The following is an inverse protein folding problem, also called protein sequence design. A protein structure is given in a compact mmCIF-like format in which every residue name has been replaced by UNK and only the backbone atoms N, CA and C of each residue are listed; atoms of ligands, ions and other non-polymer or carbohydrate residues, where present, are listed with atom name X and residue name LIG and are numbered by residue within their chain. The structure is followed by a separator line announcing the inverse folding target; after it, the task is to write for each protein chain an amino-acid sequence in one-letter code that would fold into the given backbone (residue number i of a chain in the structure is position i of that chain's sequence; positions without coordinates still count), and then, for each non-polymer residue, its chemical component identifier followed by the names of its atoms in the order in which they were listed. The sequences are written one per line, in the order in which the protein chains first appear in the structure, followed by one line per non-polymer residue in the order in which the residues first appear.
data_IF_125335167984
#
_entry.id   IF_125335167984
#
_cell.length_a   1.000
_cell.length_b   1.000
_cell.length_c   1.000
_cell.angle_alpha   90.00
_cell.angle_beta   90.00
_cell.angle_gamma   90.00
#
_symmetry.space_group_name_H-M   'P 1'
#
loop_
_entity.id
_entity.type
_entity.pdbx_description
1 polymer ?
#
# COMPACT_ATOMS: atom_id res chain seq x y z
N UNK A 1 -7.63 -37.12 23.34
CA UNK A 1 -6.50 -35.88 23.77
C UNK A 1 -6.27 -35.05 22.01
N UNK A 2 -6.85 -34.34 21.68
CA UNK A 2 -7.03 -33.44 20.26
C UNK A 2 -5.92 -32.59 20.56
N UNK A 3 -5.23 -32.54 19.66
CA UNK A 3 -3.95 -31.44 19.32
C UNK A 3 -4.37 -30.09 19.52
N UNK A 4 -4.10 -29.12 19.94
CA UNK A 4 -4.16 -28.16 20.62
C UNK A 4 -2.67 -27.29 19.67
N UNK A 5 -2.09 -27.95 18.41
CA UNK A 5 -0.85 -27.57 18.71
C UNK A 5 -0.90 -26.25 17.01
N UNK A 6 -2.06 -26.36 16.42
CA UNK A 6 -2.36 -25.84 15.29
C UNK A 6 -2.31 -23.97 15.12
N UNK A 7 -3.20 -23.64 16.18
CA UNK A 7 -3.67 -21.83 16.17
C UNK A 7 -2.39 -21.35 16.66
N UNK A 8 -0.97 -21.93 17.01
CA UNK A 8 0.16 -20.86 17.32
C UNK A 8 0.77 -20.43 16.06
N UNK A 9 0.66 -20.62 15.18
CA UNK A 9 1.56 -20.36 13.92
C UNK A 9 1.63 -18.76 13.08
N UNK A 10 0.26 -18.13 13.97
CA UNK A 10 -0.12 -16.73 13.13
C UNK A 10 0.18 -15.65 14.11
N UNK A 11 0.57 -15.48 15.45
CA UNK A 11 0.90 -14.82 15.87
C UNK A 11 1.39 -13.52 15.70
N UNK A 12 1.42 -12.50 15.66
CA UNK A 12 1.66 -11.46 15.54
C UNK A 12 3.14 -11.39 16.47
N UNK A 13 4.30 -11.25 16.25
CA UNK A 13 5.68 -11.39 17.52
C UNK A 13 5.58 -9.89 17.23
N UNK A 14 5.03 -9.24 18.20
CA UNK A 14 4.98 -7.42 17.97
C UNK A 14 6.91 -6.90 17.70
N UNK A 15 7.38 -7.84 18.21
CA UNK A 15 8.93 -7.42 18.65
C UNK A 15 9.78 -7.61 17.23
N UNK A 16 9.15 -8.51 16.30
CA UNK A 16 9.76 -8.66 14.74
C UNK A 16 10.41 -7.30 14.50
N UNK A 17 11.47 -7.50 13.65
CA UNK A 17 11.71 -6.24 12.87
C UNK A 17 10.54 -6.06 11.82
N UNK A 18 9.98 -4.75 11.19
CA UNK A 18 9.26 -4.36 10.57
C UNK A 18 9.88 -4.92 9.07
N UNK A 19 9.75 -5.90 8.48
CA UNK A 19 10.28 -5.89 7.11
C UNK A 19 9.87 -5.34 6.08
N UNK A 20 10.62 -4.15 5.16
CA UNK A 20 9.97 -3.21 4.54
C UNK A 20 9.43 -3.52 3.27
N UNK A 21 8.64 -2.49 2.78
CA UNK A 21 8.19 -3.37 1.62
C UNK A 21 8.80 -2.48 0.61
N UNK A 22 9.56 -1.52 0.78
CA UNK A 22 10.24 -0.72 -0.20
C UNK A 22 11.19 -1.63 -0.83
N UNK A 23 12.00 -0.92 -2.33
CA UNK A 23 12.98 -2.10 -2.76
C UNK A 23 13.77 -0.46 -3.56
N UNK A 24 14.82 -0.86 -3.52
CA UNK A 24 16.22 0.25 -4.41
C UNK A 24 15.58 -0.12 -5.84
N UNK A 25 15.38 -0.59 -6.13
CA UNK A 25 14.92 -1.12 -7.73
C UNK A 25 13.84 -0.06 -8.24
N UNK A 26 12.82 0.10 -7.28
CA UNK A 26 11.64 0.59 -7.23
C UNK A 26 11.91 2.25 -7.43
N UNK A 27 12.91 2.44 -6.61
CA UNK A 27 13.38 4.33 -6.30
C UNK A 27 14.12 4.07 -7.90
N UNK A 28 15.16 3.62 -8.57
CA UNK A 28 16.03 3.90 -9.32
C UNK A 28 14.77 3.63 -10.54
N UNK A 29 14.38 2.79 -10.70
CA UNK A 29 13.28 3.07 -11.59
C UNK A 29 12.49 4.26 -11.57
N UNK A 30 12.09 4.65 -11.01
CA UNK A 30 11.07 6.22 -10.48
C UNK A 30 11.90 6.96 -11.25
N UNK A 31 13.16 7.37 -10.85
CA UNK A 31 14.18 8.44 -10.66
C UNK A 31 14.49 8.27 -12.40
N UNK A 32 15.23 7.47 -12.83
CA UNK A 32 15.54 7.48 -14.49
C UNK A 32 14.06 7.62 -15.52
N UNK A 33 12.69 6.89 -15.16
CA UNK A 33 11.74 7.38 -15.62
C UNK A 33 11.34 9.08 -15.48
N UNK A 34 11.25 9.33 -14.43
CA UNK A 34 11.17 11.02 -13.81
C UNK A 34 12.39 12.22 -15.00
N UNK A 35 13.91 11.27 -15.00
CA UNK A 35 14.67 12.17 -15.93
C UNK A 35 14.52 12.16 -17.33
N UNK A 36 13.66 10.72 -18.02
CA UNK A 36 13.51 10.61 -19.44
C UNK A 36 12.11 12.05 -19.74
N UNK A 37 11.26 12.05 -18.48
CA UNK A 37 9.77 12.96 -18.46
C UNK A 37 10.64 14.77 -18.88
N UNK A 38 11.43 14.93 -17.68
CA UNK A 38 11.67 16.18 -17.25
C UNK A 38 12.72 16.63 -18.82
N UNK A 39 13.43 15.56 -19.20
CA UNK A 39 14.13 15.92 -20.43
C UNK A 39 13.12 15.59 -21.77
N UNK A 40 12.39 15.66 -21.76
CA UNK A 40 11.35 16.03 -23.03
C UNK A 40 11.75 14.51 -23.63
N UNK A 41 12.24 13.25 -23.31
CA UNK A 41 12.33 11.83 -24.25
C UNK A 41 11.01 11.48 -23.90
N UNK A 42 10.03 11.50 -22.93
CA UNK A 42 8.85 10.81 -22.20
C UNK A 42 8.02 12.01 -22.64
N UNK A 43 6.51 11.71 -23.52
CA UNK A 43 5.39 12.66 -23.47
C UNK A 43 4.49 12.59 -21.97
N UNK A 44 3.44 13.06 -21.76
CA UNK A 44 2.57 13.13 -20.49
C UNK A 44 1.92 11.66 -20.49
N UNK A 45 1.24 11.34 -21.98
CA UNK A 45 0.83 10.53 -21.81
C UNK A 45 1.59 8.80 -21.22
N UNK A 46 2.97 8.68 -21.80
CA UNK A 46 3.79 7.93 -20.86
C UNK A 46 4.11 7.71 -19.69
N UNK A 47 4.74 9.18 -19.55
CA UNK A 47 4.90 9.40 -17.84
C UNK A 47 2.95 9.34 -17.01
N UNK A 48 2.12 9.88 -17.72
CA UNK A 48 1.27 9.58 -16.38
C UNK A 48 0.92 7.66 -16.21
N UNK A 49 0.86 6.80 -17.44
CA UNK A 49 0.96 5.42 -17.22
C UNK A 49 1.94 5.20 -16.00
N UNK A 50 3.34 5.56 -16.54
CA UNK A 50 4.29 5.08 -15.51
C UNK A 50 3.95 5.43 -14.07
N UNK A 51 3.99 6.56 -13.78
CA UNK A 51 3.60 7.77 -12.67
C UNK A 51 2.15 6.71 -11.70
N UNK A 52 1.51 6.42 -12.38
CA UNK A 52 0.42 5.86 -11.52
C UNK A 52 0.57 4.25 -10.99
N UNK A 53 1.54 3.57 -11.70
CA UNK A 53 1.95 2.70 -10.67
C UNK A 53 2.50 2.58 -9.49
N UNK A 54 3.20 4.21 -9.53
CA UNK A 54 4.57 4.78 -8.36
C UNK A 54 3.32 5.29 -7.22
N UNK A 55 2.25 5.20 -7.51
CA UNK A 55 1.63 5.88 -6.26
C UNK A 55 1.34 7.18 -6.69
N UNK A 56 1.90 7.84 -7.54
CA UNK A 56 2.16 8.87 -7.51
C UNK A 56 0.73 9.88 -9.10
N UNK A 57 -0.11 10.43 -8.38
CA UNK A 57 -1.51 10.78 -8.95
C UNK A 57 -1.25 12.25 -9.07
N UNK A 58 -1.42 13.21 -10.40
CA UNK A 58 -1.95 14.40 -10.72
C UNK A 58 -3.21 15.14 -9.85
N UNK A 59 -2.99 15.95 -9.60
CA UNK A 59 -4.08 16.97 -8.78
C UNK A 59 -5.41 17.64 -9.76
N UNK A 60 -5.96 18.28 -9.76
CA UNK A 60 -6.85 18.99 -10.63
C UNK A 60 -5.80 20.65 -10.47
N UNK A 61 -5.14 20.90 -9.48
CA UNK A 61 -4.15 22.16 -9.04
C UNK A 61 -3.17 21.81 -10.03
N UNK A 62 -2.51 22.45 -11.15
CA UNK A 62 -1.49 22.43 -11.69
C UNK A 62 -0.14 22.14 -10.87
N UNK A 63 0.79 21.04 -11.66
CA UNK A 63 2.13 21.11 -11.15
C UNK A 63 2.52 20.19 -9.28
N UNK A 64 1.43 20.06 -8.87
CA UNK A 64 1.18 19.34 -8.05
C UNK A 64 0.64 17.80 -7.99
N UNK A 65 1.10 16.83 -6.86
CA UNK A 65 1.12 14.99 -7.07
C UNK A 65 0.09 14.57 -5.93
N UNK A 66 -0.95 14.22 -5.70
CA UNK A 66 -1.09 13.14 -4.28
C UNK A 66 -0.24 11.90 -4.20
N UNK A 67 0.12 11.40 -3.47
CA UNK A 67 0.87 10.07 -3.48
C UNK A 67 0.01 9.62 -2.26
N UNK A 68 0.09 8.43 -2.79
CA UNK A 68 -0.52 7.39 -1.96
C UNK A 68 0.55 6.47 -1.63
N UNK A 69 0.85 6.04 -0.52
CA UNK A 69 1.37 5.05 0.60
C UNK A 69 0.70 3.89 0.82
N UNK A 70 1.26 2.70 0.44
CA UNK A 70 0.49 1.39 0.49
C UNK A 70 0.51 0.76 1.63
N UNK A 71 0.03 0.35 2.76
CA UNK A 71 -0.02 -0.70 3.93
C UNK A 71 -0.89 -1.33 4.41
N UNK A 72 -0.15 -2.65 3.15
CA UNK A 72 -1.16 -3.84 3.49
C UNK A 72 -1.89 -4.38 4.17
N UNK A 73 -3.03 -4.61 4.40
CA UNK A 73 -3.90 -4.99 5.42
C UNK A 73 -4.69 -3.85 6.33
N UNK A 74 -3.64 -2.56 6.28
CA UNK A 74 -3.91 -1.68 7.37
C UNK A 74 -2.73 -1.35 8.40
N UNK A 75 -1.83 -2.41 8.18
CA UNK A 75 -0.66 -2.67 9.09
C UNK A 75 0.26 -1.09 9.43
N UNK A 76 0.07 -0.50 10.07
CA UNK A 76 0.83 1.11 10.09
C UNK A 76 1.77 1.08 11.55
N UNK A 77 2.91 0.58 11.44
CA UNK A 77 4.09 0.69 12.62
C UNK A 77 3.96 2.02 12.60
N UNK A 78 4.15 1.92 14.16
CA UNK A 78 4.37 3.66 15.11
C UNK A 78 6.06 4.41 14.10
N UNK A 79 7.16 3.82 13.19
CA UNK A 79 7.76 3.84 12.91
C UNK A 79 7.76 4.37 11.39
N UNK A 80 6.75 3.72 11.08
CA UNK A 80 6.19 3.88 9.80
C UNK A 80 5.01 5.70 9.97
N UNK A 81 4.45 5.27 10.69
CA UNK A 81 3.48 6.75 11.10
C UNK A 81 4.72 8.00 11.51
N UNK A 82 5.59 7.84 11.96
CA UNK A 82 6.44 9.10 12.26
C UNK A 82 7.01 9.48 10.63
N UNK A 83 7.58 8.50 10.37
CA UNK A 83 8.34 8.67 8.75
C UNK A 83 7.51 9.76 8.27
N UNK A 84 5.74 9.27 7.96
CA UNK A 84 5.19 9.66 7.05
C UNK A 84 4.68 11.10 7.59
N UNK A 85 4.78 11.23 8.73
CA UNK A 85 4.49 12.49 9.48
C UNK A 85 5.38 13.98 9.69
N UNK A 86 7.07 13.02 9.43
CA UNK A 86 7.61 14.08 8.67
C UNK A 86 7.64 14.47 7.44
N UNK A 87 7.99 12.73 6.60
CA UNK A 87 7.73 13.58 5.19
C UNK A 87 6.56 14.35 4.78
N UNK A 88 5.08 14.47 5.60
CA UNK A 88 4.66 15.34 4.78
C UNK A 88 4.41 16.19 5.57
N UNK A 89 5.39 16.93 6.26
CA UNK A 89 5.52 18.14 6.84
C UNK A 89 6.87 18.74 6.09
N UNK A 90 7.26 17.82 4.92
CA UNK A 90 8.66 18.49 4.80
C UNK A 90 7.97 18.71 3.25
N UNK A 91 7.23 17.85 2.11
CA UNK A 91 7.09 17.52 1.34
C UNK A 91 5.44 17.87 0.66
N UNK A 92 4.83 18.27 1.54
CA UNK A 92 3.00 18.30 1.17
C UNK A 92 2.90 19.63 2.06
N UNK A 93 1.51 19.72 2.89
CA UNK A 93 0.87 20.82 3.16
C UNK A 93 0.55 19.95 5.07
N UNK A 94 1.66 19.07 5.12
CA UNK A 94 0.80 18.66 6.50
C UNK A 94 -0.07 18.26 6.71
N UNK A 95 -1.01 18.34 5.76
CA UNK A 95 -2.63 17.07 6.08
C UNK A 95 -2.36 15.92 5.83
N UNK A 96 -2.40 14.95 5.73
CA UNK A 96 -2.91 13.39 5.15
C UNK A 96 -4.01 12.61 5.25
N UNK A 97 -4.53 11.87 4.59
CA UNK A 97 -6.10 11.76 4.59
C UNK A 97 -5.45 10.20 4.71
N UNK A 98 -6.52 9.60 5.57
CA UNK A 98 -6.46 7.97 5.43
C UNK A 98 -8.00 7.55 4.37
N UNK A 99 -7.44 6.61 3.72
CA UNK A 99 -8.43 6.14 2.83
C UNK A 99 -9.54 5.07 3.62
N UNK A 100 -10.39 4.76 2.68
CA UNK A 100 -11.04 3.70 3.42
C UNK A 100 -11.03 2.47 2.28
N UNK A 101 -9.53 2.76 1.39
CA UNK A 101 -8.83 1.39 1.04
C UNK A 101 -7.56 1.04 2.35
N UNK A 102 -7.15 1.60 3.44
CA UNK A 102 -6.06 1.68 4.43
C UNK A 102 -4.87 2.21 3.76
N UNK A 103 -4.50 3.47 3.34
CA UNK A 103 -3.62 3.86 2.70
C UNK A 103 -3.70 4.68 2.75
N UNK A 104 -2.29 5.50 3.02
CA UNK A 104 -2.23 7.32 3.52
C UNK A 104 -2.37 8.08 1.82
N UNK A 105 -2.78 9.11 1.85
CA UNK A 105 -2.81 9.97 0.74
C UNK A 105 -2.21 11.44 1.30
N UNK A 106 -0.51 11.72 0.69
CA UNK A 106 -0.13 12.94 0.78
C UNK A 106 -0.16 13.78 -0.10
N UNK A 107 -0.99 15.40 0.01
CA UNK A 107 -1.29 15.86 -1.65
C UNK A 107 -0.64 17.54 -1.08
N UNK A 108 -0.86 18.30 -2.68
CA UNK A 108 -0.19 19.30 -3.20
C UNK A 108 1.37 18.80 -3.15
N UNK A 109 1.78 17.47 -3.20
CA UNK A 109 3.87 17.19 -3.58
C UNK A 109 4.00 17.92 -4.85
N UNK A 110 4.55 19.22 -4.79
CA UNK A 110 5.43 19.90 -6.45
C UNK A 110 5.64 18.30 -6.83
N UNK A 111 5.57 18.12 -8.24
CA UNK A 111 5.93 17.09 -8.87
C UNK A 111 7.42 16.92 -9.07
N UNK A 112 8.48 18.68 -8.97
CA UNK A 112 9.69 18.67 -8.60
C UNK A 112 10.47 18.04 -7.34
N UNK A 113 9.78 17.81 -6.79
CA UNK A 113 9.86 17.11 -5.18
C UNK A 113 9.35 15.65 -4.90
N UNK A 114 8.69 14.98 -5.85
CA UNK A 114 8.36 13.65 -6.09
C UNK A 114 9.60 12.51 -5.53
N UNK A 115 10.97 12.82 -6.74
CA UNK A 115 11.89 11.73 -6.37
C UNK A 115 12.56 11.93 -5.01
N UNK A 116 12.56 13.03 -4.22
CA UNK A 116 13.45 13.58 -2.85
C UNK A 116 12.37 12.96 -1.68
N UNK A 117 11.01 12.27 -2.27
CA UNK A 117 9.69 12.18 -1.56
C UNK A 117 10.09 10.93 -0.80
N UNK A 118 9.92 10.12 -2.75
CA UNK A 118 9.94 8.61 -2.77
C UNK A 118 11.12 8.42 -2.58
N UNK A 119 12.47 8.75 -2.49
CA UNK A 119 13.60 8.30 -1.85
C UNK A 119 14.03 8.37 -0.40
N UNK A 120 13.15 9.14 0.70
CA UNK A 120 13.05 9.09 2.05
C UNK A 120 11.54 8.11 2.22
N UNK A 121 10.60 7.73 1.79
CA UNK A 121 9.85 7.03 1.66
C UNK A 121 9.97 5.26 1.93
N UNK A 122 10.80 5.17 0.75
CA UNK A 122 11.79 3.34 0.59
C UNK A 122 12.53 3.84 1.35
N UNK A 123 13.39 4.87 2.02
CA UNK A 123 14.65 4.79 3.10
C UNK A 123 13.85 4.02 4.26
N UNK A 124 11.95 4.77 4.52
CA UNK A 124 11.55 4.47 5.49
C UNK A 124 11.29 2.88 5.74
N UNK A 125 11.27 2.11 4.17
CA UNK A 125 10.61 1.02 4.59
C UNK A 125 9.42 0.46 3.79
N UNK A 126 8.43 2.10 3.24
CA UNK A 126 7.02 2.37 2.72
C UNK A 126 7.44 2.16 1.48
N UNK A 127 6.31 1.98 0.99
CA UNK A 127 6.44 2.24 -0.52
C UNK A 127 4.80 2.19 -0.91
N UNK A 128 4.94 3.13 -2.50
CA UNK A 128 3.82 3.93 -3.32
C UNK A 128 3.80 3.09 -4.02
N UNK A 129 4.65 1.74 -4.55
CA UNK A 129 4.40 0.92 -5.50
C UNK A 129 2.37 0.53 -5.61
N UNK A 130 1.92 0.34 -6.71
CA UNK A 130 0.64 -0.02 -6.98
C UNK A 130 -0.52 0.90 -6.04
N UNK A 131 -0.11 1.84 -5.89
CA UNK A 131 -1.09 2.84 -5.13
C UNK A 131 -1.95 2.82 -6.21
N UNK A 132 -1.91 3.39 -6.99
CA UNK A 132 -2.63 3.96 -8.04
C UNK A 132 -2.80 2.93 -9.44
N UNK A 133 -3.60 3.55 -10.47
CA UNK A 133 -3.41 3.39 -11.94
C UNK A 133 -4.70 1.61 -11.87
N UNK A 134 -4.21 0.77 -13.07
CA UNK A 134 -4.90 -0.49 -13.37
C UNK A 134 -4.02 -1.76 -12.63
N UNK A 135 -3.98 -1.69 -11.36
CA UNK A 135 -3.07 -2.47 -10.91
C UNK A 135 -3.84 -3.69 -9.59
N UNK A 136 -3.45 -4.05 -8.88
CA UNK A 136 -3.61 -4.67 -7.95
C UNK A 136 -2.91 -3.96 -6.69
N UNK A 137 -4.66 -3.07 -6.09
CA UNK A 137 -4.75 -2.13 -4.73
C UNK A 137 -4.23 -2.41 -3.67
N UNK A 138 -4.24 -1.67 -2.83
CA UNK A 138 -3.75 -2.14 -1.51
C UNK A 138 -4.65 -3.25 -1.05
N UNK A 139 -4.73 -4.24 0.07
CA UNK A 139 -5.51 -5.49 0.47
C UNK A 139 -6.03 -4.95 1.73
N UNK A 140 -7.01 -4.91 1.99
CA UNK A 140 -7.51 -4.23 2.94
C UNK A 140 -8.36 -5.13 3.84
N UNK A 141 -8.26 -5.00 5.15
CA UNK A 141 -8.84 -6.62 6.22
C UNK A 141 -9.88 -5.57 7.40
N UNK A 142 -10.24 -6.51 7.84
CA UNK A 142 -10.93 -6.12 9.49
C UNK A 142 -10.24 -4.91 10.15
N UNK A 143 -10.81 -3.99 10.47
CA UNK A 143 -10.03 -3.02 11.34
C UNK A 143 -9.74 -3.40 12.73
N UNK A 144 -10.64 -4.68 13.59
CA UNK A 144 -10.38 -5.70 14.25
C UNK A 144 -9.49 -6.52 14.31
N UNK A 145 -8.57 -7.05 13.11
CA UNK A 145 -7.80 -8.32 12.88
C UNK A 145 -7.03 -7.87 14.24
N UNK A 146 -6.55 -9.38 14.88
CA UNK A 146 -5.38 -9.35 16.00
C UNK A 146 -6.00 -9.22 17.36
N UNK A 147 -7.30 -8.51 17.16
CA UNK A 147 -8.01 -8.37 18.86
C UNK A 147 -9.08 -8.71 19.09
N UNK A 148 -10.10 -9.02 17.56
CA UNK A 148 -11.24 -9.15 17.17
C UNK A 148 -11.31 -11.06 18.19
N UNK A 149 -12.25 -11.77 19.15
CA UNK A 149 -12.42 -12.38 19.56
C UNK A 149 -13.32 -13.59 18.91
N UNK A 150 -13.64 -13.05 17.63
CA UNK A 150 -14.61 -13.87 17.42
C UNK A 150 -13.47 -14.26 15.63
N UNK A 151 -12.27 -13.77 15.54
CA UNK A 151 -11.79 -14.37 14.56
C UNK A 151 -10.98 -15.42 14.38
N UNK A 152 -11.24 -16.26 13.20
CA UNK A 152 -10.61 -17.38 13.14
C UNK A 152 -9.34 -17.16 12.76
N UNK A 153 -8.88 -16.12 12.58
CA UNK A 153 -7.52 -15.96 11.43
C UNK A 153 -7.14 -14.31 11.56
N UNK A 154 -5.65 -14.02 11.88
CA UNK A 154 -5.59 -12.60 11.51
C UNK A 154 -6.15 -11.79 10.30
N UNK A 155 -6.68 -11.07 9.89
CA UNK A 155 -7.06 -11.38 8.49
C UNK A 155 -6.07 -9.97 8.16
N UNK A 156 -5.19 -9.14 8.94
CA UNK A 156 -4.72 -8.21 8.26
C UNK A 156 -3.04 -9.06 8.18
N UNK A 157 -2.57 -9.67 8.76
CA UNK A 157 -1.79 -10.64 8.52
C UNK A 157 -1.69 -11.65 7.34
N UNK A 158 -3.17 -12.17 6.93
CA UNK A 158 -3.17 -12.79 5.74
C UNK A 158 -3.41 -11.58 4.82
N UNK A 159 -3.58 -10.69 4.79
CA UNK A 159 -3.51 -9.60 3.56
C UNK A 159 -2.40 -9.23 3.45
N UNK A 160 -1.70 -8.70 4.23
CA UNK A 160 0.04 -8.63 4.13
C UNK A 160 0.84 -9.56 3.80
N UNK A 161 0.77 -10.87 3.74
CA UNK A 161 1.23 -11.74 3.15
C UNK A 161 1.09 -11.96 1.26
N UNK A 162 -0.19 -11.78 1.30
CA UNK A 162 -0.86 -11.79 0.03
C UNK A 162 -0.03 -10.55 -0.44
N UNK A 163 -0.50 -9.58 -0.32
CA UNK A 163 0.29 -8.29 -0.65
C UNK A 163 1.64 -8.35 -1.25
N UNK A 164 2.71 -9.25 -0.28
CA UNK A 164 3.85 -8.89 -0.37
C UNK A 164 3.65 -9.66 -1.64
N UNK A 165 2.94 -11.42 -1.35
CA UNK A 165 3.88 -12.09 -2.61
C UNK A 165 3.33 -11.67 -4.18
N UNK A 166 2.72 -10.77 -3.98
CA UNK A 166 2.34 -10.27 -5.59
C UNK A 166 2.65 -8.84 -5.85
N UNK A 167 3.64 -8.29 -4.65
CA UNK A 167 4.22 -6.36 -4.95
C UNK A 167 5.13 -7.11 -6.16
N UNK A 168 5.27 -6.17 -6.75
CA UNK A 168 5.53 -6.19 -8.06
C UNK A 168 6.19 -7.26 -8.57
N UNK A 169 4.90 -8.21 -9.22
CA UNK A 169 4.54 -9.17 -10.10
C UNK A 169 3.88 -8.20 -11.44
N UNK A 170 4.89 -9.14 -12.33
CA UNK A 170 4.44 -8.24 -13.61
C UNK A 170 2.59 -8.25 -14.31
N UNK A 171 1.82 -9.82 -13.72
CA UNK A 171 0.98 -10.08 -14.06
C UNK A 171 0.32 -9.16 -13.48
N UNK A 172 0.23 -8.53 -12.10
CA UNK A 172 -0.71 -7.47 -11.62
C UNK A 172 0.00 -5.64 -12.20
N UNK A 173 0.56 -6.01 -12.54
CA UNK A 173 1.05 -4.40 -12.94
C UNK A 173 0.01 -3.55 -14.45
N UNK A 174 -0.46 -4.41 -14.96
CA UNK A 174 -1.06 -3.70 -15.85
C UNK A 174 -2.10 -4.76 -16.28
N UNK A 175 -3.08 -4.69 -15.28
CA UNK A 175 -4.57 -5.08 -15.62
C UNK A 175 -5.80 -3.82 -16.00
N UNK A 176 -6.87 -4.64 -16.49
CA UNK A 176 -7.74 -3.98 -17.55
C UNK A 176 -8.49 -3.26 -16.77
N UNK A 177 -8.14 -3.02 -15.44
CA UNK A 177 -8.81 -2.12 -14.57
C UNK A 177 -8.01 -2.67 -13.13
N UNK A 178 -8.48 -1.56 -12.14
CA UNK A 178 -8.11 -1.37 -10.70
C UNK A 178 -8.82 -2.85 -10.04
N UNK A 179 -7.97 -3.36 -9.51
CA UNK A 179 -8.07 -4.95 -8.94
C UNK A 179 -8.18 -4.51 -6.84
N UNK A 180 -9.42 -5.27 -6.36
CA UNK A 180 -9.15 -4.98 -5.15
C UNK A 180 -9.62 -5.84 -4.37
N UNK A 181 -8.79 -6.32 -3.49
CA UNK A 181 -9.22 -7.30 -2.39
C UNK A 181 -9.38 -7.12 -0.90
N UNK A 182 -9.86 -7.75 -0.21
CA UNK A 182 -10.71 -7.23 1.15
C UNK A 182 -10.54 -8.86 1.63
N UNK A 183 -10.21 -9.37 3.15
CA UNK A 183 -9.80 -10.20 3.86
C UNK A 183 -10.73 -9.87 4.81
N UNK A 184 -11.27 -10.74 5.80
CA UNK A 184 -12.49 -10.49 6.19
C UNK A 184 -11.83 -11.89 7.86
N UNK A 185 -11.72 -11.37 8.69
CA UNK A 185 -11.20 -12.65 9.84
C UNK A 185 -12.48 -13.92 10.61
N UNK A 186 -13.37 -13.30 9.83
CA UNK A 186 -14.57 -14.21 10.72
C UNK A 186 -15.72 -13.59 9.60
N UNK A 187 -17.46 -14.92 9.26
CA UNK A 187 -18.51 -14.41 8.37
C UNK A 187 -19.33 -13.25 8.75
N UNK A 188 -18.30 -12.36 10.04
CA UNK A 188 -19.23 -11.04 10.45
C UNK A 188 -18.55 -10.41 9.20
N UNK A 189 -17.79 -10.42 8.33
CA UNK A 189 -17.40 -9.32 7.75
C UNK A 189 -17.19 -8.46 7.34
N UNK A 190 -16.33 -7.45 8.42
CA UNK A 190 -16.16 -6.41 8.79
C UNK A 190 -15.42 -5.74 7.87
N UNK A 191 -14.11 -6.15 6.90
CA UNK A 191 -13.59 -6.05 5.92
C UNK A 191 -14.59 -5.85 4.78
N UNK A 192 -16.02 -6.04 4.30
CA UNK A 192 -16.82 -5.50 3.57
C UNK A 192 -15.76 -6.45 1.92
N UNK A 193 -16.01 -7.95 2.43
CA UNK A 193 -15.59 -8.61 1.54
C UNK A 193 -16.27 -8.52 0.11
N UNK A 194 -17.92 -9.10 0.49
CA UNK A 194 -18.51 -8.73 -0.13
C UNK A 194 -18.91 -7.90 -1.60
N UNK A 195 -18.15 -6.53 -1.74
CA UNK A 195 -17.59 -5.45 -2.02
C UNK A 195 -16.28 -5.35 -3.02
N UNK A 196 -16.48 -6.63 -2.99
CA UNK A 196 -14.61 -6.35 -3.39
C UNK A 196 -14.58 -7.02 -5.22
N UNK A 197 -13.22 -7.05 -5.50
CA UNK A 197 -13.32 -7.69 -6.56
C UNK A 197 -13.16 -9.38 -6.52
N UNK A 198 -12.31 -9.39 -5.14
CA UNK A 198 -12.19 -10.52 -4.51
C UNK A 198 -12.26 -10.17 -2.81
N UNK A 199 -12.93 -10.61 -2.45
CA UNK A 199 -13.55 -10.99 -1.12
C UNK A 199 -12.78 -12.64 -0.24
N UNK A 200 -12.21 -12.31 0.59
CA UNK A 200 -11.68 -14.08 1.43
C UNK A 200 -12.48 -13.17 2.85
N UNK A 201 -13.24 -14.55 3.36
CA UNK A 201 -14.06 -14.52 4.25
C UNK A 201 -13.23 -15.86 5.44
N UNK A 202 -12.77 -15.78 6.51
CA UNK A 202 -12.19 -16.81 6.89
C UNK A 202 -13.77 -17.53 8.06
N UNK A 203 -14.00 -18.80 7.90
CA UNK A 203 -14.77 -19.69 8.37
C UNK A 203 -14.11 -20.87 9.33
N UNK A 204 -15.30 -21.50 10.06
CA UNK A 204 -14.75 -22.40 11.13
C UNK A 204 -15.02 -23.49 9.92
N UNK A 205 -14.05 -24.62 10.30
CA UNK A 205 -14.33 -25.69 9.51
C UNK A 205 -15.25 -26.50 10.57
#
# INVERSE_FOLDING_TARGET
MSDATSAQALSRDWETTIEPLSSLSDFEEYKAAYASFTSGEWDDERWTAFRLRFGVYGQLQPGVQMIRIKLPGGILPIEWLRSIAAINRKYAEGEAHITTRQDFQLYFVPLARTPDLLEELYSAGLTTREGCGNTLRNMTSCQLSGACPREHVDAAVVADRISRSLLRNPLVQHMPRKFKVSVSGCETDCGASGIHDLGLIATEK
#
